data_IF_413602753540
#
_entry.id   IF_413602753540
#
_cell.length_a   1.000
_cell.length_b   1.000
_cell.length_c   1.000
_cell.angle_alpha   90.00
_cell.angle_beta   90.00
_cell.angle_gamma   90.00
#
_symmetry.space_group_name_H-M   'P 1'
#
loop_
_entity.id
_entity.type
_entity.pdbx_description
1 polymer ?
#
# COMPACT_ATOMS: atom_id res chain seq x y z
N UNK A 1 -32.71 9.74 -5.93
CA UNK A 1 -32.67 8.60 -4.82
C UNK A 1 -33.40 8.85 -3.83
N UNK A 2 -34.32 7.92 -2.81
CA UNK A 2 -34.23 8.15 -1.91
C UNK A 2 -33.18 6.84 -1.16
N UNK A 3 -32.57 7.09 0.07
CA UNK A 3 -31.72 6.32 0.56
C UNK A 3 -31.81 4.91 0.34
N UNK A 4 -33.22 4.62 0.89
CA UNK A 4 -33.09 3.13 0.34
C UNK A 4 -33.26 2.90 -0.54
N UNK A 5 -33.74 3.16 -1.93
CA UNK A 5 -33.36 3.35 -3.24
C UNK A 5 -32.08 2.99 -3.50
N UNK A 6 -31.42 4.05 -3.13
CA UNK A 6 -29.67 3.72 -3.55
C UNK A 6 -28.80 2.75 -3.10
N UNK A 7 -29.53 2.24 -1.98
CA UNK A 7 -29.13 0.87 -0.90
C UNK A 7 -29.48 -0.48 -1.77
N UNK A 8 -30.69 -0.14 -2.63
CA UNK A 8 -31.04 -1.34 -3.35
C UNK A 8 -30.53 -1.79 -4.45
N UNK A 9 -30.19 -0.44 -5.22
CA UNK A 9 -29.13 -0.22 -6.76
C UNK A 9 -28.10 -0.70 -6.22
N UNK A 10 -27.52 -0.36 -5.00
CA UNK A 10 -26.47 -0.92 -5.19
C UNK A 10 -26.17 -2.08 -4.45
N UNK A 11 -26.44 -3.06 -3.84
CA UNK A 11 -27.10 -4.20 -3.44
C UNK A 11 -27.54 -5.21 -4.74
N UNK A 12 -28.33 -4.88 -5.56
CA UNK A 12 -28.32 -5.16 -6.98
C UNK A 12 -27.16 -5.33 -7.79
N UNK A 13 -26.49 -4.24 -7.83
CA UNK A 13 -25.44 -3.99 -8.81
C UNK A 13 -24.13 -5.23 -8.25
N UNK A 14 -23.79 -5.20 -6.82
CA UNK A 14 -23.24 -6.67 -6.43
C UNK A 14 -24.00 -7.82 -5.88
N UNK A 15 -24.75 -8.39 -6.30
CA UNK A 15 -25.81 -9.35 -6.54
C UNK A 15 -24.83 -10.52 -7.15
N UNK A 16 -24.50 -10.14 -8.39
CA UNK A 16 -24.27 -10.97 -9.54
C UNK A 16 -22.92 -11.61 -8.91
N UNK A 17 -22.31 -10.85 -8.35
CA UNK A 17 -20.81 -11.05 -7.43
C UNK A 17 -21.00 -11.88 -6.85
N UNK A 18 -21.75 -11.77 -5.93
CA UNK A 18 -21.56 -12.34 -4.42
C UNK A 18 -22.06 -13.71 -4.54
N UNK A 19 -23.39 -13.69 -5.40
CA UNK A 19 -24.37 -15.13 -5.70
C UNK A 19 -23.36 -15.99 -6.72
N UNK A 20 -22.94 -15.21 -7.97
CA UNK A 20 -22.18 -16.60 -8.76
C UNK A 20 -21.03 -16.26 -8.86
N UNK A 21 -19.99 -16.99 -9.34
CA UNK A 21 -18.61 -17.12 -9.36
C UNK A 21 -18.59 -17.71 -10.90
N UNK A 22 -17.77 -16.08 -11.69
CA UNK A 22 -17.70 -16.65 -13.03
C UNK A 22 -16.58 -17.54 -13.37
N UNK A 23 -16.44 -17.92 -14.80
CA UNK A 23 -15.24 -18.68 -15.39
C UNK A 23 -14.10 -17.56 -15.55
N UNK A 24 -14.57 -17.12 -15.84
CA UNK A 24 -13.11 -15.71 -15.76
C UNK A 24 -12.37 -15.48 -14.41
N UNK A 25 -13.65 -15.74 -13.54
CA UNK A 25 -12.66 -15.25 -11.99
C UNK A 25 -11.99 -16.22 -11.71
N UNK A 26 -12.35 -17.84 -11.80
CA UNK A 26 -11.77 -18.84 -11.31
C UNK A 26 -10.54 -18.73 -12.56
N UNK A 27 -10.46 -19.09 -13.60
CA UNK A 27 -8.90 -19.20 -14.66
C UNK A 27 -8.29 -18.52 -13.75
N UNK A 28 -8.65 -16.76 -13.68
CA UNK A 28 -7.51 -16.01 -13.14
C UNK A 28 -7.35 -16.13 -11.62
N UNK A 29 -8.10 -16.54 -11.21
CA UNK A 29 -7.69 -17.03 -9.48
C UNK A 29 -6.96 -18.34 -9.50
N UNK A 30 -6.96 -19.35 -10.26
CA UNK A 30 -6.61 -20.58 -10.84
C UNK A 30 -4.67 -20.34 -11.00
N UNK A 31 -4.93 -18.90 -12.08
CA UNK A 31 -3.57 -18.93 -12.54
C UNK A 31 -2.77 -17.84 -11.29
N UNK A 32 -3.06 -17.24 -10.30
CA UNK A 32 -2.39 -16.71 -9.32
C UNK A 32 -2.19 -17.03 -8.48
N UNK A 33 -2.36 -18.63 -7.69
CA UNK A 33 -2.45 -19.97 -7.52
C UNK A 33 -1.34 -20.20 -7.71
N UNK A 34 -1.12 -20.70 -8.58
CA UNK A 34 -0.08 -21.22 -9.34
C UNK A 34 1.35 -19.91 -9.32
N UNK A 35 1.11 -18.97 -9.58
CA UNK A 35 2.20 -17.54 -9.33
C UNK A 35 2.55 -18.01 -7.87
N UNK A 36 1.36 -17.95 -6.82
CA UNK A 36 2.00 -18.23 -5.67
C UNK A 36 2.21 -19.27 -4.69
N UNK A 37 2.16 -20.53 -5.15
CA UNK A 37 3.08 -21.38 -5.47
C UNK A 37 4.12 -21.82 -5.85
N UNK A 38 4.84 -20.77 -7.17
CA UNK A 38 5.86 -21.02 -7.78
C UNK A 38 6.57 -20.01 -6.75
N UNK A 39 6.57 -19.32 -6.01
CA UNK A 39 7.14 -18.64 -4.49
C UNK A 39 7.47 -19.14 -3.95
N UNK A 40 6.28 -20.14 -3.50
CA UNK A 40 6.47 -20.92 -1.83
C UNK A 40 7.77 -21.75 -2.08
N UNK A 41 7.09 -22.24 -3.59
CA UNK A 41 8.26 -22.82 -4.21
C UNK A 41 10.04 -22.08 -3.69
N UNK A 42 10.42 -21.03 -4.15
CA UNK A 42 11.58 -20.20 -4.01
C UNK A 42 11.77 -20.21 -2.50
N UNK A 43 10.67 -20.43 -1.76
CA UNK A 43 10.58 -20.05 -0.40
C UNK A 43 11.44 -21.22 0.56
N UNK A 44 11.11 -22.10 -0.16
CA UNK A 44 11.12 -23.65 0.30
C UNK A 44 12.64 -24.11 -0.15
N UNK A 45 13.54 -23.76 -1.27
CA UNK A 45 14.41 -23.51 -1.78
C UNK A 45 15.40 -22.69 -1.25
N UNK A 46 14.93 -21.61 -0.59
CA UNK A 46 15.68 -20.77 0.64
C UNK A 46 15.53 -21.33 1.81
N UNK A 47 14.72 -21.73 2.26
CA UNK A 47 15.03 -22.09 3.38
C UNK A 47 15.89 -23.61 4.00
N UNK A 48 16.36 -24.46 2.86
CA UNK A 48 16.47 -25.51 2.62
C UNK A 48 18.28 -25.09 2.05
N UNK A 49 18.22 -24.56 0.84
CA UNK A 49 19.55 -24.06 0.73
C UNK A 49 20.21 -22.98 1.51
N UNK A 50 19.58 -22.22 2.21
CA UNK A 50 20.07 -21.03 2.98
C UNK A 50 19.61 -19.55 1.88
N UNK A 51 20.27 -18.91 2.44
CA UNK A 51 20.67 -17.54 1.66
C UNK A 51 21.66 -17.22 0.93
N UNK A 52 22.22 -18.39 0.07
CA UNK A 52 22.95 -18.50 -0.61
C UNK A 52 22.51 -18.72 -2.44
N UNK A 53 21.40 -19.06 -2.43
CA UNK A 53 20.25 -19.27 -3.57
C UNK A 53 19.68 -17.77 -3.75
N UNK A 54 19.84 -16.56 -2.94
CA UNK A 54 19.49 -15.12 -3.10
C UNK A 54 20.91 -14.57 -4.12
N UNK A 55 20.38 -13.37 -4.71
CA UNK A 55 21.62 -12.71 -5.09
C UNK A 55 22.27 -11.65 -3.60
N UNK A 56 21.87 -11.73 -2.50
CA UNK A 56 22.27 -11.44 -1.76
C UNK A 56 23.51 -11.90 -0.73
N UNK A 57 24.46 -10.99 -0.65
CA UNK A 57 25.84 -11.44 -0.47
C UNK A 57 26.82 -10.29 0.84
N UNK A 58 27.61 -10.30 1.08
CA UNK A 58 28.03 -9.61 2.89
C UNK A 58 28.25 -8.00 2.29
N UNK A 59 28.25 -7.55 1.10
CA UNK A 59 28.06 -6.20 1.03
C UNK A 59 26.34 -5.67 0.51
N UNK A 60 25.85 -6.28 -0.18
CA UNK A 60 24.55 -6.17 -0.52
C UNK A 60 23.59 -7.00 0.10
N UNK A 61 23.29 -6.95 1.43
CA UNK A 61 22.55 -7.82 2.42
C UNK A 61 21.07 -7.86 2.18
N UNK A 62 20.73 -6.52 1.56
CA UNK A 62 19.17 -6.43 1.21
C UNK A 62 18.34 -6.43 0.65
N UNK A 63 18.70 -6.39 -0.63
CA UNK A 63 18.41 -7.46 -1.97
C UNK A 63 17.09 -6.33 -2.02
N UNK A 64 16.11 -7.26 -2.93
CA UNK A 64 15.13 -7.13 -3.31
C UNK A 64 13.95 -7.15 -2.65
N UNK A 65 14.39 -8.09 -1.03
CA UNK A 65 13.19 -8.29 -0.18
C UNK A 65 12.91 -6.84 0.50
N UNK A 66 14.35 -6.03 0.72
CA UNK A 66 13.74 -4.71 1.45
C UNK A 66 13.14 -3.58 0.75
N UNK A 67 13.35 -3.67 -1.06
CA UNK A 67 12.89 -2.82 -1.66
C UNK A 67 11.02 -3.05 -1.61
N UNK A 68 11.07 -4.64 -1.77
CA UNK A 68 9.54 -4.83 -1.55
C UNK A 68 8.49 -4.69 -0.35
N UNK A 69 9.66 -4.63 0.95
CA UNK A 69 9.04 -4.71 2.10
C UNK A 69 8.56 -3.20 1.98
N UNK A 70 9.70 -2.27 1.63
CA UNK A 70 9.50 -0.47 1.61
C UNK A 70 7.99 -0.33 0.71
N UNK A 71 8.08 -1.26 -0.36
CA UNK A 71 6.97 -0.74 -1.19
C UNK A 71 5.42 -1.12 -0.09
N UNK A 72 5.51 -2.33 -0.62
CA UNK A 72 3.93 -2.85 0.61
C UNK A 72 3.66 -1.92 1.76
N UNK A 73 4.66 -1.13 2.72
CA UNK A 73 4.66 -1.16 3.95
C UNK A 73 4.18 0.48 2.81
N UNK A 74 4.93 1.47 2.17
CA UNK A 74 4.45 2.76 1.62
C UNK A 74 3.00 2.42 0.99
N UNK A 75 2.51 1.15 0.25
CA UNK A 75 1.23 1.28 -0.48
C UNK A 75 0.23 1.48 0.87
N UNK A 76 0.45 0.40 2.09
CA UNK A 76 -0.24 0.65 2.73
C UNK A 76 -0.88 1.60 3.70
N UNK A 77 0.51 2.98 4.10
CA UNK A 77 0.46 3.93 5.18
C UNK A 77 -0.25 4.96 4.01
N UNK A 78 -0.53 5.04 2.77
CA UNK A 78 -0.78 5.80 2.09
C UNK A 78 -2.62 5.43 1.36
N UNK A 79 -3.00 4.28 1.63
CA UNK A 79 -4.27 4.00 2.07
C UNK A 79 -5.05 4.27 2.82
N UNK A 80 -4.19 4.31 4.77
CA UNK A 80 -4.69 4.54 5.46
C UNK A 80 -4.71 6.32 6.04
N UNK A 81 -3.74 6.77 5.15
CA UNK A 81 -4.10 9.00 5.11
C UNK A 81 -4.66 8.77 4.19
N UNK A 82 -5.00 8.34 3.22
CA UNK A 82 -6.03 9.02 1.91
C UNK A 82 -7.01 8.66 2.67
N UNK A 83 -7.81 7.74 3.66
CA UNK A 83 -8.77 7.12 3.88
C UNK A 83 -9.10 8.25 4.62
N UNK A 84 -7.98 8.28 6.06
CA UNK A 84 -8.45 8.53 7.05
C UNK A 84 -8.42 10.15 6.95
N UNK A 85 -7.70 10.88 6.05
CA UNK A 85 -7.55 12.05 5.96
C UNK A 85 -8.88 12.79 5.31
N UNK A 86 -9.19 11.72 3.91
CA UNK A 86 -11.04 12.45 3.32
C UNK A 86 -12.28 12.26 4.32
N UNK A 87 -11.78 11.10 5.60
CA UNK A 87 -12.96 11.48 6.43
C UNK A 87 -12.78 12.30 7.25
N UNK A 88 -11.59 13.01 7.50
CA UNK A 88 -11.52 13.99 8.92
C UNK A 88 -11.91 14.66 8.37
N UNK A 89 -11.35 15.43 6.72
CA UNK A 89 -12.01 16.99 6.16
C UNK A 89 -13.83 16.42 5.42
N UNK A 90 -14.38 15.17 5.63
CA UNK A 90 -16.03 15.10 5.47
C UNK A 90 -15.94 15.28 4.21
N UNK A 91 -14.93 15.12 3.03
CA UNK A 91 -15.36 15.05 1.80
C UNK A 91 -15.92 14.07 1.33
N UNK A 92 -17.27 14.40 0.70
CA UNK A 92 -18.09 13.68 0.25
C UNK A 92 -17.59 12.69 -1.31
N UNK A 93 -17.11 13.33 -1.61
CA UNK A 93 -16.57 12.18 -3.11
C UNK A 93 -16.15 10.98 -2.46
N UNK A 94 -15.71 10.87 -1.40
CA UNK A 94 -14.42 9.95 -0.82
C UNK A 94 -15.65 8.41 -0.74
N UNK A 95 -17.15 8.59 -0.33
CA UNK A 95 -17.69 7.44 0.11
C UNK A 95 -17.53 6.26 -1.10
N UNK A 96 -17.79 6.26 -2.59
CA UNK A 96 -17.28 4.83 -3.28
C UNK A 96 -15.50 4.86 -3.36
N UNK A 97 -14.81 5.11 -2.79
CA UNK A 97 -13.43 5.32 -2.80
C UNK A 97 -12.57 4.50 -1.66
N UNK A 98 -13.12 5.13 -0.05
CA UNK A 98 -12.77 4.81 1.07
C UNK A 98 -12.53 3.17 1.27
N UNK A 99 -13.30 2.41 0.66
CA UNK A 99 -13.30 0.90 1.16
C UNK A 99 -12.24 0.51 0.49
N UNK A 100 -12.02 0.73 -0.73
CA UNK A 100 -10.30 -0.07 -1.36
C UNK A 100 -9.38 0.93 -0.80
N UNK A 101 -9.35 2.15 -0.42
CA UNK A 101 -8.38 2.64 0.30
C UNK A 101 -7.63 1.66 1.87
N UNK A 102 -9.14 1.48 2.79
CA UNK A 102 -8.75 0.37 4.08
C UNK A 102 -8.43 -1.05 3.19
N UNK A 103 -9.10 -1.48 2.22
CA UNK A 103 -7.97 -2.62 1.79
C UNK A 103 -6.92 -2.68 1.43
N UNK A 104 -6.58 -1.63 0.65
CA UNK A 104 -5.06 -1.46 -0.13
C UNK A 104 -4.31 -1.59 1.39
N UNK A 105 -4.79 -0.92 2.66
CA UNK A 105 -4.12 -0.58 3.89
C UNK A 105 -3.79 -2.14 4.57
N UNK A 106 -4.63 -2.74 4.98
CA UNK A 106 -4.27 -3.92 5.76
C UNK A 106 -3.81 -4.79 4.58
N UNK A 107 -4.63 -5.14 3.64
CA UNK A 107 -3.89 -6.34 2.61
C UNK A 107 -2.27 -5.85 2.43
N UNK A 108 -1.73 -4.26 2.12
CA UNK A 108 -0.17 -4.64 2.05
C UNK A 108 0.46 -5.00 3.33
N UNK A 109 -0.12 -4.31 4.81
CA UNK A 109 0.28 -4.48 6.02
C UNK A 109 0.67 -6.14 6.05
N UNK A 110 0.08 -6.79 5.60
CA UNK A 110 -0.38 -8.18 5.73
C UNK A 110 0.94 -9.03 5.23
N UNK A 111 1.25 -8.22 4.24
CA UNK A 111 1.79 -8.76 3.04
C UNK A 111 3.80 -8.15 3.14
N UNK A 112 3.88 -6.68 3.63
CA UNK A 112 4.69 -6.09 3.64
C UNK A 112 5.87 -6.82 4.72
N UNK A 113 5.66 -7.16 5.79
CA UNK A 113 6.54 -7.68 7.31
C UNK A 113 7.37 -9.11 6.67
N UNK A 114 6.20 -9.76 5.49
CA UNK A 114 6.90 -11.26 4.99
C UNK A 114 8.04 -10.98 4.23
N UNK A 115 8.44 -9.88 3.95
CA UNK A 115 9.52 -9.43 3.11
C UNK A 115 10.73 -9.69 4.76
N UNK A 116 10.49 -8.59 5.38
CA UNK A 116 11.33 -8.76 6.36
C UNK A 116 11.48 -10.58 6.55
N UNK A 117 10.92 -10.76 6.94
CA UNK A 117 10.91 -12.24 7.56
C UNK A 117 11.68 -13.33 6.39
N UNK A 118 11.82 -12.84 5.00
CA UNK A 118 12.72 -13.12 3.68
C UNK A 118 14.05 -13.36 4.20
N UNK A 119 14.37 -11.79 4.65
CA UNK A 119 15.64 -11.45 5.11
C UNK A 119 16.31 -12.52 6.02
N UNK A 120 15.42 -12.91 7.33
CA UNK A 120 16.21 -13.26 8.53
C UNK A 120 16.48 -14.61 8.06
N UNK A 121 18.09 -14.79 8.05
CA UNK A 121 18.15 -16.29 8.28
C UNK A 121 17.97 -17.40 8.95
N UNK A 122 17.62 -16.92 10.23
CA UNK A 122 17.39 -18.13 11.38
C UNK A 122 15.84 -17.80 11.93
N UNK A 123 14.73 -17.90 10.96
CA UNK A 123 13.09 -17.87 11.50
C UNK A 123 13.05 -18.33 12.69
N UNK A 124 13.87 -19.74 13.02
CA UNK A 124 13.72 -20.50 14.34
C UNK A 124 13.59 -19.72 15.82
N UNK A 125 14.38 -18.82 15.39
CA UNK A 125 14.81 -17.72 16.49
C UNK A 125 14.20 -16.31 16.43
N UNK A 126 12.89 -16.39 15.40
CA UNK A 126 12.17 -15.15 15.69
C UNK A 126 11.46 -14.91 16.88
N UNK A 127 11.43 -15.48 17.75
CA UNK A 127 10.88 -15.20 18.84
C UNK A 127 11.17 -14.36 20.08
N UNK A 128 12.73 -14.30 19.68
CA UNK A 128 13.87 -13.70 20.68
C UNK A 128 13.42 -12.10 20.32
N UNK A 129 12.76 -11.65 19.13
CA UNK A 129 12.85 -10.38 19.40
C UNK A 129 11.55 -9.89 19.81
N UNK A 130 10.55 -10.39 20.64
CA UNK A 130 9.67 -10.29 21.40
C UNK A 130 9.86 -10.96 22.44
N UNK A 131 10.73 -11.93 22.87
CA UNK A 131 11.04 -11.91 24.41
C UNK A 131 12.49 -10.76 25.21
N UNK A 132 13.26 -10.87 23.88
CA UNK A 132 14.56 -10.25 24.33
C UNK A 132 14.76 -9.28 23.51
N UNK A 133 13.91 -7.69 23.41
CA UNK A 133 13.95 -6.71 22.14
C UNK A 133 14.67 -5.60 22.44
N UNK A 134 15.52 -5.34 21.71
CA UNK A 134 16.70 -4.01 22.05
C UNK A 134 16.09 -2.88 21.47
N UNK A 135 15.63 -2.44 22.26
CA UNK A 135 14.93 -0.84 22.14
C UNK A 135 16.08 0.33 21.53
N UNK A 136 17.31 -0.22 21.55
CA UNK A 136 18.21 0.75 20.99
C UNK A 136 18.29 0.57 19.53
N UNK A 137 17.47 -0.60 18.79
CA UNK A 137 17.18 -1.07 17.46
C UNK A 137 16.37 -0.47 16.58
N UNK A 138 16.12 0.16 15.96
CA UNK A 138 15.47 0.94 14.77
C UNK A 138 14.19 -0.32 14.34
N UNK A 139 15.02 -1.55 14.37
CA UNK A 139 14.19 -2.55 13.75
C UNK A 139 12.88 -3.49 14.51
N UNK A 140 13.61 -3.12 15.94
CA UNK A 140 12.13 -3.12 17.46
C UNK A 140 11.32 -1.92 17.16
N UNK A 141 11.86 -1.16 16.93
CA UNK A 141 10.77 -0.06 16.63
C UNK A 141 9.80 -0.41 15.99
N UNK A 142 10.25 -0.47 14.48
CA UNK A 142 9.58 -1.00 13.54
C UNK A 142 8.37 -2.13 13.53
N UNK A 143 8.78 -3.35 14.60
CA UNK A 143 8.05 -4.39 14.74
C UNK A 143 7.09 -3.84 15.56
N UNK A 144 6.88 -3.31 16.57
CA UNK A 144 6.59 -2.41 17.38
C UNK A 144 5.42 -1.83 16.34
N UNK A 145 5.93 -0.36 15.59
CA UNK A 145 4.69 0.02 14.81
C UNK A 145 4.20 -0.48 13.71
N UNK A 146 4.60 -1.61 12.84
CA UNK A 146 3.64 -2.64 11.69
C UNK A 146 2.72 -3.15 12.88
N UNK A 147 3.03 -3.90 13.81
CA UNK A 147 1.74 -4.73 14.55
C UNK A 147 1.11 -4.01 15.29
N UNK A 148 0.90 -2.67 16.06
CA UNK A 148 0.33 -2.00 16.60
C UNK A 148 -0.44 -1.05 14.92
N UNK A 149 0.28 -0.70 13.80
CA UNK A 149 -0.68 -0.07 13.12
C UNK A 149 -1.73 -0.98 12.28
N UNK A 150 -1.36 -2.25 12.15
CA UNK A 150 -1.52 -3.23 11.56
C UNK A 150 -3.20 -3.82 12.22
N UNK A 151 -3.16 -4.02 13.66
CA UNK A 151 -4.45 -4.03 14.31
C UNK A 151 -4.96 -2.71 14.24
N UNK A 152 -4.29 -1.50 14.79
CA UNK A 152 -5.51 -0.28 14.48
C UNK A 152 -6.11 -0.42 12.75
N UNK A 153 -5.62 -0.40 12.09
CA UNK A 153 -5.91 -0.51 10.36
C UNK A 153 -6.98 -1.90 9.83
N UNK A 154 -7.03 -2.56 10.65
CA UNK A 154 -7.89 -4.08 10.84
C UNK A 154 -8.61 -3.33 11.77
N UNK A 155 -8.93 -2.88 13.02
CA UNK A 155 -9.67 -2.63 13.58
C UNK A 155 -10.52 -1.69 12.89
N UNK A 156 -10.20 -0.05 12.61
CA UNK A 156 -11.04 0.28 11.72
C UNK A 156 -11.62 -0.20 10.33
N UNK A 157 -11.12 -1.05 9.99
CA UNK A 157 -11.52 -1.37 8.53
C UNK A 157 -12.92 -2.48 8.86
N UNK A 158 -12.51 -3.62 10.03
CA UNK A 158 -13.72 -4.24 10.72
C UNK A 158 -14.99 -3.22 11.06
N UNK A 159 -14.64 -1.75 11.70
CA UNK A 159 -15.86 -1.04 12.02
C UNK A 159 -16.22 -0.45 10.84
N UNK A 160 -16.12 -0.56 10.05
CA UNK A 160 -16.06 0.21 8.65
C UNK A 160 -17.00 -1.37 7.87
N UNK A 161 -17.28 -2.27 8.47
CA UNK A 161 -17.77 -3.73 8.02
C UNK A 161 -19.04 -3.67 8.61
N UNK A 162 -19.14 -3.42 9.92
CA UNK A 162 -19.72 -3.78 10.73
C UNK A 162 -21.51 -4.01 10.11
N UNK A 163 -21.60 -2.26 9.53
CA UNK A 163 -22.82 -2.26 8.78
C UNK A 163 -22.81 -2.86 7.79
N UNK A 164 -22.62 -2.80 7.00
CA UNK A 164 -22.23 -3.84 5.77
C UNK A 164 -22.88 -5.02 5.93
N UNK A 165 -22.32 -6.29 6.97
CA UNK A 165 -22.52 -7.37 7.69
C UNK A 165 -24.11 -7.02 7.87
N UNK A 166 -24.14 -6.22 8.94
CA UNK A 166 -25.47 -6.41 9.12
C UNK A 166 -26.67 -6.22 8.08
N UNK A 167 -27.01 -5.66 7.01
CA UNK A 167 -27.19 -5.50 5.76
C UNK A 167 -26.99 -6.92 4.92
N UNK A 168 -25.69 -7.47 4.36
CA UNK A 168 -25.61 -8.78 4.21
C UNK A 168 -26.94 -9.73 5.07
N UNK A 169 -26.59 -9.81 6.01
CA UNK A 169 -27.19 -10.71 7.14
C UNK A 169 -28.96 -10.50 6.84
N UNK A 170 -29.43 -9.34 6.57
CA UNK A 170 -31.03 -8.81 6.81
C UNK A 170 -31.82 -8.56 5.00
N UNK A 171 -30.76 -8.83 4.51
CA UNK A 171 -31.24 -8.89 2.74
C UNK A 171 -31.73 -10.14 2.99
N UNK A 172 -33.04 -10.53 1.44
CA UNK A 172 -33.57 -11.57 1.43
C UNK A 172 -33.30 -11.75 -0.34
N UNK A 173 -33.07 -10.71 -0.72
CA UNK A 173 -32.92 -10.83 -2.49
C UNK A 173 -31.77 -11.30 -2.79
N UNK A 174 -30.68 -11.47 -1.72
CA UNK A 174 -29.49 -12.11 -2.51
C UNK A 174 -29.52 -13.31 -1.66
N UNK A 175 -29.96 -14.39 -2.38
CA UNK A 175 -28.98 -16.15 -2.20
C UNK A 175 -27.79 -16.12 -2.21
N UNK A 176 -27.73 -15.82 -0.60
CA UNK A 176 -26.52 -16.34 -0.06
C UNK A 176 -26.46 -17.90 0.84
N UNK A 177 -25.37 -18.50 0.51
CA UNK A 177 -25.42 -19.92 1.36
C UNK A 177 -25.35 -19.64 2.61
N UNK A 178 -26.16 -21.12 3.39
CA UNK A 178 -26.52 -20.54 5.27
C UNK A 178 -25.38 -20.37 6.06
N UNK A 179 -24.00 -21.10 5.41
CA UNK A 179 -22.94 -20.65 6.24
C UNK A 179 -22.35 -19.35 6.25
N UNK A 180 -22.43 -18.92 5.52
CA UNK A 180 -22.79 -16.71 4.74
C UNK A 180 -22.63 -16.28 6.18
N UNK A 181 -24.28 -16.59 5.68
CA UNK A 181 -25.18 -15.69 6.39
C UNK A 181 -24.77 -15.85 8.13
N UNK A 182 -24.38 -17.24 8.73
CA UNK A 182 -24.22 -17.25 9.98
C UNK A 182 -22.74 -16.59 9.99
N UNK A 183 -21.88 -16.37 9.19
CA UNK A 183 -20.63 -15.79 9.60
C UNK A 183 -21.23 -14.64 9.29
N UNK A 184 -22.10 -13.83 8.69
CA UNK A 184 -22.41 -12.18 8.60
C UNK A 184 -23.25 -12.19 9.74
N UNK A 185 -24.07 -12.67 10.39
CA UNK A 185 -24.12 -12.53 11.78
C UNK A 185 -23.35 -13.00 12.78
N UNK A 186 -22.45 -13.29 12.79
CA UNK A 186 -21.26 -12.89 13.66
C UNK A 186 -20.69 -11.79 13.72
N UNK A 187 -20.45 -11.75 12.82
CA UNK A 187 -19.18 -10.45 12.51
C UNK A 187 -20.00 -9.50 12.29
N UNK A 188 -21.47 -8.85 12.19
CA UNK A 188 -22.57 -8.08 12.77
C UNK A 188 -22.91 -7.81 13.97
N UNK A 189 -21.90 -8.50 15.19
CA UNK A 189 -21.98 -8.28 16.57
C UNK A 189 -23.39 -7.75 17.02
N UNK A 190 -24.75 -8.41 16.52
CA UNK A 190 -26.11 -8.21 17.03
C UNK A 190 -26.11 -6.05 16.45
N UNK A 191 -25.46 -5.95 15.62
CA UNK A 191 -26.01 -4.45 15.46
C UNK A 191 -27.43 -4.45 14.53
N UNK A 192 -28.45 -3.91 14.67
CA UNK A 192 -29.60 -3.86 14.31
C UNK A 192 -29.65 -2.09 14.09
N UNK A 193 -29.01 -0.95 13.57
CA UNK A 193 -29.23 -0.18 13.48
C UNK A 193 -29.94 0.89 14.19
N UNK A 194 -30.32 0.74 15.24
CA UNK A 194 -30.60 1.75 16.52
C UNK A 194 -29.49 3.15 16.27
N UNK A 195 -30.35 4.10 16.60
CA UNK A 195 -29.92 5.38 16.36
C UNK A 195 -28.15 5.53 17.22
N UNK A 196 -29.13 4.92 18.68
CA UNK A 196 -27.66 4.57 19.77
C UNK A 196 -26.69 4.33 18.78
N UNK A 197 -26.58 3.19 18.47
CA UNK A 197 -25.79 2.03 17.75
C UNK A 197 -24.70 2.60 16.69
N UNK A 198 -25.77 3.68 15.38
CA UNK A 198 -25.00 4.25 14.92
C UNK A 198 -24.39 5.44 15.27
N UNK A 199 -24.87 6.11 16.27
CA UNK A 199 -24.11 7.12 16.87
C UNK A 199 -22.66 6.68 17.46
N UNK A 200 -22.76 5.80 17.94
CA UNK A 200 -21.12 4.67 18.63
C UNK A 200 -20.44 4.35 17.58
N UNK A 201 -20.33 3.92 16.43
CA UNK A 201 -19.92 3.24 15.49
C UNK A 201 -19.37 3.97 14.54
N UNK A 202 -20.28 5.42 14.29
CA UNK A 202 -19.19 6.49 13.60
C UNK A 202 -18.57 7.54 14.59
N UNK A 203 -18.52 7.39 16.06
CA UNK A 203 -17.58 7.96 17.11
C UNK A 203 -16.91 7.19 16.76
N UNK A 204 -16.92 5.89 17.03
CA UNK A 204 -15.20 4.67 17.00
C UNK A 204 -14.65 5.16 16.06
N UNK A 205 -15.41 4.97 14.60
CA UNK A 205 -14.44 5.51 13.22
C UNK A 205 -14.25 6.22 13.24
N UNK A 206 -14.53 7.83 13.81
CA UNK A 206 -13.73 9.25 13.75
C UNK A 206 -12.89 9.13 14.85
N UNK A 207 -12.62 8.71 15.68
CA UNK A 207 -11.30 8.34 16.80
C UNK A 207 -10.69 7.45 16.18
N UNK A 208 -11.18 6.55 15.73
CA UNK A 208 -10.01 5.44 14.61
C UNK A 208 -9.08 5.96 13.64
N UNK A 209 -9.80 6.97 12.81
CA UNK A 209 -9.52 7.55 11.65
C UNK A 209 -7.93 8.20 12.09
N UNK A 210 -8.90 9.41 13.07
CA UNK A 210 -7.58 10.47 13.50
C UNK A 210 -6.29 9.68 14.17
N UNK A 211 -6.68 8.02 14.52
CA UNK A 211 -5.85 7.77 15.62
C UNK A 211 -4.76 7.16 14.26
N UNK A 212 -5.21 6.53 13.04
CA UNK A 212 -4.65 6.15 12.30
C UNK A 212 -3.82 6.95 11.52
N UNK A 213 -3.93 8.07 11.41
CA UNK A 213 -3.38 9.28 10.50
C UNK A 213 -2.01 9.18 11.19
N UNK A 214 -2.31 9.59 12.33
CA UNK A 214 -0.97 9.60 13.78
C UNK A 214 0.06 8.78 13.11
N UNK A 215 -0.20 7.68 13.89
CA UNK A 215 0.05 6.40 13.64
C UNK A 215 0.83 6.10 12.38
N UNK A 216 0.24 6.14 11.22
CA UNK A 216 1.02 6.03 9.98
C UNK A 216 1.83 6.77 9.60
N UNK A 217 2.04 8.17 10.50
CA UNK A 217 3.20 9.42 10.34
C UNK A 217 4.48 8.60 10.73
N UNK A 218 4.03 8.30 11.89
CA UNK A 218 4.92 7.21 13.04
C UNK A 218 5.65 6.83 12.94
N UNK A 219 4.75 5.41 12.36
CA UNK A 219 5.48 3.92 12.02
C UNK A 219 6.43 4.44 10.75
N UNK A 220 5.61 5.07 9.83
CA UNK A 220 6.63 5.60 8.68
C UNK A 220 7.87 6.31 8.87
N UNK A 221 7.70 7.09 9.77
CA UNK A 221 8.57 7.76 9.97
C UNK A 221 10.06 7.17 10.75
N UNK A 222 9.39 6.24 11.49
CA UNK A 222 10.42 4.61 12.29
C UNK A 222 10.70 4.05 11.27
N UNK A 223 9.98 3.87 9.74
CA UNK A 223 10.36 2.43 8.59
C UNK A 223 11.87 3.82 8.42
N UNK A 224 11.77 4.69 7.79
CA UNK A 224 12.98 5.68 6.90
C UNK A 224 13.76 5.64 8.28
N UNK A 225 13.66 6.12 9.05
CA UNK A 225 14.87 5.39 10.38
C UNK A 225 15.60 4.09 10.17
N UNK A 226 14.91 3.38 9.65
CA UNK A 226 15.79 2.02 9.85
C UNK A 226 17.29 2.25 8.80
N UNK A 227 16.63 3.37 7.57
CA UNK A 227 17.91 4.02 6.75
C UNK A 227 18.69 5.15 7.61
N UNK A 228 18.06 6.24 8.04
CA UNK A 228 18.23 7.33 8.32
C UNK A 228 19.27 7.47 9.64
N UNK A 229 19.11 6.51 10.67
CA UNK A 229 20.15 6.62 11.61
C UNK A 229 21.29 5.51 11.30
N UNK A 230 21.78 5.46 10.58
CA UNK A 230 22.79 4.25 9.91
C UNK A 230 23.99 5.13 9.40
N UNK A 231 25.06 4.83 9.27
CA UNK A 231 25.97 5.38 8.99
C UNK A 231 26.47 5.17 7.15
N UNK A 232 25.22 4.02 6.62
CA UNK A 232 25.69 3.86 5.19
C UNK A 232 25.55 5.60 4.41
N UNK A 233 26.46 5.77 3.10
CA UNK A 233 26.66 7.08 3.12
C UNK A 233 25.37 6.85 1.87
N UNK A 234 25.15 7.78 1.86
CA UNK A 234 23.60 7.64 1.01
C UNK A 234 21.91 7.84 1.71
N UNK A 235 21.83 6.60 2.93
CA UNK A 235 20.55 6.85 3.64
C UNK A 235 20.93 7.92 5.08
N UNK A 236 21.99 8.04 5.38
CA UNK A 236 22.87 9.17 6.44
C UNK A 236 22.27 10.80 5.95
N UNK A 237 20.83 10.77 5.69
CA UNK A 237 19.88 11.79 5.83
C UNK A 237 18.64 12.26 6.44
N UNK A 238 18.86 13.25 7.40
CA UNK A 238 17.41 13.92 8.11
C UNK A 238 16.05 14.07 6.92
N UNK A 239 16.11 14.63 6.01
CA UNK A 239 14.99 14.37 5.04
C UNK A 239 14.25 12.78 5.01
N UNK A 240 15.01 11.92 5.70
CA UNK A 240 14.20 10.75 5.14
C UNK A 240 12.99 10.22 5.67
N UNK A 241 12.67 10.81 6.57
CA UNK A 241 11.36 11.04 7.35
C UNK A 241 9.97 11.15 6.64
N UNK A 242 10.11 12.83 6.51
CA UNK A 242 9.43 13.35 5.43
C UNK A 242 9.42 13.02 4.24
N UNK A 243 10.78 12.68 3.71
CA UNK A 243 10.13 12.28 1.82
C UNK A 243 9.97 10.52 1.86
N UNK A 244 10.15 9.82 3.11
CA UNK A 244 9.31 8.44 3.03
C UNK A 244 7.95 8.85 2.99
N UNK A 245 7.43 9.74 4.02
CA UNK A 245 5.80 10.02 4.22
C UNK A 245 5.07 10.50 2.82
N UNK A 246 5.35 11.30 2.29
CA UNK A 246 5.10 11.54 0.92
C UNK A 246 5.24 10.91 -0.04
N UNK A 247 6.24 10.22 -0.70
CA UNK A 247 6.64 9.39 -0.97
C UNK A 247 5.30 8.08 -1.06
N UNK A 248 5.14 7.30 0.19
CA UNK A 248 4.44 6.69 0.36
C UNK A 248 2.84 7.28 0.02
N UNK A 249 2.45 8.30 0.06
CA UNK A 249 1.14 8.92 0.16
C UNK A 249 1.16 8.91 -2.15
N UNK A 250 1.92 9.48 -2.15
CA UNK A 250 2.92 9.55 -3.88
C UNK A 250 2.00 8.27 -4.49
N UNK A 251 2.87 6.94 -3.86
CA UNK A 251 2.27 5.74 -4.41
C UNK A 251 1.19 5.11 -4.47
N UNK A 252 0.18 5.49 -2.83
CA UNK A 252 -0.87 4.75 -2.19
C UNK A 252 -2.27 5.34 -3.32
N UNK A 253 -1.61 7.21 -3.63
CA UNK A 253 -2.39 7.83 -4.79
C UNK A 253 -2.67 6.96 -6.07
N UNK A 254 -1.75 6.75 -6.58
CA UNK A 254 -1.43 6.02 -7.77
C UNK A 254 -1.98 4.73 -7.71
N UNK A 255 -1.95 3.98 -6.54
CA UNK A 255 -2.20 2.54 -6.82
C UNK A 255 -3.80 2.70 -6.54
N UNK A 256 -4.73 3.60 -5.68
CA UNK A 256 -5.85 3.97 -5.78
C UNK A 256 -6.63 4.10 -6.82
N UNK A 257 -5.90 5.08 -7.70
CA UNK A 257 -6.49 5.27 -8.98
C UNK A 257 -6.63 4.18 -9.80
N UNK A 258 -5.21 3.01 -9.99
CA UNK A 258 -5.75 1.45 -10.85
C UNK A 258 -6.79 1.08 -10.31
N UNK A 259 -6.80 0.82 -9.24
CA UNK A 259 -7.65 -0.26 -8.37
C UNK A 259 -9.58 0.87 -8.66
N UNK A 260 -9.54 1.59 -8.59
CA UNK A 260 -10.50 2.47 -9.10
C UNK A 260 -10.88 2.65 -10.63
N UNK A 261 -9.63 2.42 -11.26
CA UNK A 261 -9.99 1.89 -12.59
C UNK A 261 -10.45 0.06 -13.05
N UNK A 262 -9.77 -0.34 -12.62
CA UNK A 262 -9.99 -1.95 -12.82
C UNK A 262 -11.51 -1.55 -12.43
N UNK A 263 -11.79 -1.70 -10.82
CA UNK A 263 -12.78 -2.18 -10.56
C UNK A 263 -14.43 -1.38 -10.91
N UNK A 264 -14.12 -0.37 -11.87
CA UNK A 264 -15.13 0.32 -12.12
C UNK A 264 -15.40 -0.20 -13.59
N UNK A 265 -14.59 -0.73 -14.51
CA UNK A 265 -14.49 -1.68 -15.43
C UNK A 265 -14.96 -3.33 -14.93
N UNK A 266 -14.21 -3.67 -14.14
CA UNK A 266 -14.79 -5.51 -14.12
C UNK A 266 -16.36 -4.95 -13.13
N UNK A 267 -16.81 -3.88 -12.61
CA UNK A 267 -18.17 -4.15 -11.76
C UNK A 267 -18.84 -3.37 -12.39
N UNK A 268 -19.06 -2.41 -13.52
CA UNK A 268 -19.81 -1.48 -14.24
C UNK A 268 -20.10 -0.23 -13.23
N UNK A 269 -19.18 0.15 -12.05
CA UNK A 269 -19.52 1.27 -11.49
C UNK A 269 -19.23 2.41 -12.11
N UNK A 270 -19.13 2.62 -13.23
CA UNK A 270 -19.37 4.17 -14.08
C UNK A 270 -20.25 4.94 -13.44
N UNK A 271 -21.62 4.61 -12.78
CA UNK A 271 -22.16 5.62 -12.37
C UNK A 271 -21.87 6.62 -10.82
N UNK A 272 -20.84 5.49 -9.84
CA UNK A 272 -20.58 5.64 -8.73
C UNK A 272 -19.09 6.10 -8.91
N UNK A 273 -18.23 5.61 -9.60
CA UNK A 273 -16.86 5.87 -9.68
C UNK A 273 -17.01 7.23 -10.97
N UNK A 274 -17.51 8.19 -10.81
CA UNK A 274 -17.16 8.95 -11.84
C UNK A 274 -15.98 9.50 -12.32
N UNK A 275 -15.70 10.64 -13.10
CA UNK A 275 -14.58 11.14 -13.52
C UNK A 275 -13.88 12.11 -12.40
N UNK A 276 -14.96 12.52 -12.24
CA UNK A 276 -14.64 13.34 -10.80
C UNK A 276 -13.65 12.72 -9.75
N UNK A 277 -13.88 11.89 -9.28
CA UNK A 277 -13.23 10.90 -8.47
C UNK A 277 -11.68 10.70 -9.28
N UNK A 278 -11.47 10.34 -10.10
CA UNK A 278 -10.25 10.53 -11.62
C UNK A 278 -9.53 11.60 -11.07
N UNK A 279 -10.12 12.78 -11.36
CA UNK A 279 -9.54 13.78 -11.22
C UNK A 279 -9.13 14.63 -10.04
N UNK A 280 -10.04 14.14 -8.71
CA UNK A 280 -9.84 14.58 -7.77
C UNK A 280 -8.42 13.71 -7.53
N UNK A 281 -8.43 12.28 -6.98
CA UNK A 281 -7.11 11.89 -6.83
C UNK A 281 -6.07 12.25 -7.80
N UNK A 282 -5.73 12.00 -9.31
CA UNK A 282 -5.20 13.07 -10.12
C UNK A 282 -4.54 14.03 -9.31
N UNK A 283 -5.58 14.93 -9.12
CA UNK A 283 -4.44 16.42 -8.48
C UNK A 283 -4.02 15.78 -7.10
N UNK A 284 -4.53 15.25 -6.28
CA UNK A 284 -3.60 14.70 -5.18
C UNK A 284 -2.22 14.29 -5.12
N UNK A 285 -2.22 13.25 -6.16
CA UNK A 285 -1.35 13.08 -6.86
C UNK A 285 -0.38 13.48 -7.26
N UNK A 286 -0.62 14.72 -7.97
CA UNK A 286 -0.04 15.60 -8.46
C UNK A 286 0.62 16.60 -7.34
N UNK A 287 -0.19 17.00 -6.51
CA UNK A 287 0.13 18.08 -5.20
C UNK A 287 1.34 16.90 -4.37
N UNK A 288 0.61 15.55 -4.32
CA UNK A 288 2.12 15.10 -3.43
C UNK A 288 3.45 14.46 -4.58
N UNK A 289 3.14 14.55 -6.36
CA UNK A 289 4.09 14.53 -6.79
C UNK A 289 4.93 15.50 -6.71
N UNK A 290 4.47 16.91 -6.90
CA UNK A 290 5.62 17.67 -6.50
C UNK A 290 6.43 17.86 -5.04
N UNK A 291 5.59 18.01 -3.93
CA UNK A 291 6.34 17.74 -2.57
C UNK A 291 7.40 16.37 -2.80
N UNK A 292 7.12 15.20 -3.17
CA UNK A 292 7.99 14.14 -3.46
C UNK A 292 8.89 14.94 -4.42
N UNK A 293 8.87 15.12 -5.96
CA UNK A 293 9.82 15.82 -6.40
C UNK A 293 10.80 17.03 -6.04
N UNK A 294 9.68 18.26 -5.03
CA UNK A 294 10.92 19.28 -3.86
C UNK A 294 11.81 18.33 -2.82
N UNK A 295 11.43 17.19 -2.22
CA UNK A 295 12.68 16.47 -1.49
C UNK A 295 13.12 15.62 -2.06
N UNK A 296 12.90 15.18 -3.07
CA UNK A 296 13.98 14.44 -4.03
C UNK A 296 15.12 15.10 -4.33
N UNK A 297 14.77 16.50 -4.83
CA UNK A 297 15.46 17.85 -5.36
C UNK A 297 16.39 17.97 -4.15
N UNK A 298 15.79 18.32 -2.67
CA UNK A 298 16.75 18.66 -1.67
C UNK A 298 17.59 17.92 -1.21
N UNK A 299 17.30 16.25 -0.81
CA UNK A 299 18.05 15.41 -0.78
C UNK A 299 19.67 15.26 -1.83
N UNK A 300 19.17 15.44 -2.97
CA UNK A 300 20.26 15.26 -4.14
C UNK A 300 21.12 16.38 -3.99
N UNK A 301 20.34 17.73 -3.49
CA UNK A 301 21.02 18.84 -3.62
C UNK A 301 21.99 19.11 -2.55
N UNK A 302 21.79 18.69 -0.96
CA UNK A 302 22.37 18.53 0.06
C UNK A 302 23.71 17.34 -0.01
N UNK A 303 23.58 16.54 -0.71
CA UNK A 303 24.29 15.22 -0.91
C UNK A 303 25.75 16.12 -1.93
N UNK A 304 25.11 16.36 -3.15
CA UNK A 304 26.42 17.18 -4.01
C UNK A 304 27.16 18.48 -3.39
N UNK A 305 26.14 19.35 -2.88
CA UNK A 305 26.93 20.28 -1.59
C UNK A 305 27.58 19.99 -0.44
N UNK A 306 27.31 19.03 0.40
CA UNK A 306 28.50 18.89 1.22
C UNK A 306 29.51 18.36 0.57
N UNK A 307 29.71 17.68 -0.62
CA UNK A 307 30.97 17.78 -1.26
C UNK A 307 31.89 16.30 -0.45
N UNK A 308 30.98 15.38 0.21
CA UNK A 308 31.81 13.93 0.48
C UNK A 308 32.24 13.57 -0.40
N UNK A 309 33.02 13.12 -0.40
CA UNK A 309 34.11 12.07 -1.11
C UNK A 309 32.87 10.59 -1.95
N UNK A 310 32.44 9.95 -0.80
CA UNK A 310 31.81 8.97 -0.50
C UNK A 310 30.44 9.34 -1.14
N UNK A 311 29.93 10.37 -1.33
CA UNK A 311 28.20 11.19 -1.22
C UNK A 311 28.97 11.38 -2.99
N UNK A 312 29.71 11.64 -3.41
CA UNK A 312 30.15 11.81 -5.23
C UNK A 312 30.03 10.71 -5.48
N UNK A 313 30.85 9.32 -5.34
CA UNK A 313 31.34 8.34 -5.78
C UNK A 313 29.68 7.77 -5.90
N UNK A 314 28.71 7.70 -4.88
CA UNK A 314 27.31 7.27 -5.38
C UNK A 314 26.43 7.57 -6.20
N UNK A 315 26.73 9.28 -6.21
CA UNK A 315 25.94 9.75 -7.49
C UNK A 315 26.68 9.49 -9.12
N UNK A 316 27.97 9.67 -8.74
CA UNK A 316 28.29 8.97 -10.12
C UNK A 316 28.51 7.69 -10.50
N UNK A 317 27.72 6.60 -9.65
CA UNK A 317 27.17 5.19 -9.95
C UNK A 317 25.72 5.29 -10.15
N UNK A 318 25.36 5.88 -9.44
CA UNK A 318 23.76 6.51 -9.82
C UNK A 318 23.68 7.10 -11.97
N UNK A 319 24.55 7.93 -11.81
CA UNK A 319 24.37 8.38 -13.28
C UNK A 319 25.19 7.65 -13.94
N UNK A 320 26.19 6.60 -13.81
CA UNK A 320 27.10 5.98 -14.96
C UNK A 320 26.11 4.62 -14.99
N UNK A 321 26.34 3.58 -13.95
CA UNK A 321 25.57 2.42 -14.28
C UNK A 321 23.96 2.23 -13.75
N UNK A 322 23.41 2.97 -13.05
CA UNK A 322 22.08 3.30 -12.53
C UNK A 322 21.48 4.29 -13.54
N UNK A 323 21.74 4.78 -14.36
CA UNK A 323 21.18 6.36 -15.23
C UNK A 323 20.22 5.89 -15.32
N UNK A 324 19.43 4.94 -16.00
CA UNK A 324 18.03 5.04 -16.68
C UNK A 324 17.05 5.01 -15.34
N UNK A 325 17.82 3.56 -14.19
CA UNK A 325 16.61 3.66 -13.10
C UNK A 325 16.57 4.64 -12.66
N UNK A 326 17.74 5.84 -12.51
CA UNK A 326 17.42 6.99 -11.44
C UNK A 326 16.87 8.16 -12.14
N UNK A 327 16.91 8.29 -13.66
CA UNK A 327 15.70 9.52 -14.30
C UNK A 327 14.98 8.96 -14.63
N UNK A 328 14.45 7.58 -14.54
CA UNK A 328 13.19 7.15 -14.34
C UNK A 328 11.94 7.34 -13.25
N UNK A 329 12.88 6.94 -12.22
CA UNK A 329 12.18 6.99 -10.50
C UNK A 329 12.36 8.50 -10.35
N UNK A 330 13.72 9.68 -10.86
CA UNK A 330 13.39 10.23 -10.32
C UNK A 330 12.56 11.62 -11.02
N UNK A 331 12.89 11.80 -11.85
CA UNK A 331 12.37 12.72 -13.34
C UNK A 331 10.72 12.15 -13.99
N UNK A 332 10.89 10.91 -14.39
CA UNK A 332 9.51 10.44 -15.38
C UNK A 332 8.50 10.26 -14.45
N UNK A 333 8.81 9.42 -13.55
CA UNK A 333 7.90 9.05 -12.26
C UNK A 333 7.00 9.91 -11.53
N UNK A 334 8.14 11.52 -11.44
CA UNK A 334 7.05 12.59 -10.99
C UNK A 334 6.63 13.55 -11.95
N UNK A 335 7.55 13.77 -13.00
CA UNK A 335 7.09 14.86 -13.84
C UNK A 335 5.86 14.64 -14.32
N UNK A 336 5.80 13.15 -14.87
CA UNK A 336 4.34 12.71 -15.81
C UNK A 336 3.24 13.06 -15.62
N UNK A 337 3.08 12.54 -13.75
CA UNK A 337 1.67 12.95 -13.20
C UNK A 337 1.51 14.77 -13.21
N UNK A 338 2.19 15.18 -12.99
CA UNK A 338 2.61 16.52 -12.86
C UNK A 338 2.34 17.26 -14.25
N UNK A 339 2.54 16.83 -15.33
CA UNK A 339 1.99 17.26 -16.51
C UNK A 339 0.84 16.71 -17.37
N UNK A 340 0.53 15.44 -17.17
CA UNK A 340 -1.05 15.00 -17.57
C UNK A 340 -1.93 15.62 -16.33
N UNK A 341 -1.99 15.45 -15.00
CA UNK A 341 -2.72 16.17 -14.41
C UNK A 341 -2.77 17.45 -14.63
N UNK A 342 -1.50 18.34 -14.71
CA UNK A 342 -1.33 20.09 -14.35
C UNK A 342 -2.33 20.48 -15.60
N UNK A 343 -1.84 19.92 -16.81
CA UNK A 343 -2.44 20.21 -18.17
C UNK A 343 -4.38 19.97 -18.56
N UNK A 344 -4.95 20.78 -18.30
CA UNK A 344 -6.71 20.34 -18.36
C UNK A 344 -6.63 19.58 -19.69
N UNK A 345 -5.89 20.19 -20.61
CA UNK A 345 -6.52 18.69 -21.80
C UNK A 345 -5.98 17.37 -21.72
N UNK A 346 -5.21 17.25 -20.78
CA UNK A 346 -4.62 15.98 -20.44
C UNK A 346 -5.65 14.71 -19.47
N UNK A 347 -6.41 15.42 -19.11
CA UNK A 347 -6.93 15.16 -17.78
C UNK A 347 -8.51 13.80 -18.28
N UNK A 348 -7.73 13.36 -18.61
CA UNK A 348 -8.78 11.58 -19.02
C UNK A 348 -8.33 11.13 -18.11
N UNK A 349 -9.60 9.78 -17.57
CA UNK A 349 -9.80 8.40 -17.01
C UNK A 349 -8.20 7.56 -17.02
N UNK A 350 -8.09 7.74 -18.52
CA UNK A 350 -7.04 6.37 -18.88
C UNK A 350 -6.23 7.42 -19.02
N UNK A 351 -5.43 8.67 -19.46
CA UNK A 351 -4.39 9.21 -19.17
C UNK A 351 -4.12 9.29 -17.84
N UNK A 352 -4.47 9.43 -16.71
CA UNK A 352 -4.42 9.57 -15.18
C UNK A 352 -4.46 8.23 -14.67
N UNK A 353 -4.91 7.26 -15.43
CA UNK A 353 -4.40 6.00 -15.02
C UNK A 353 -3.18 5.31 -15.19
N UNK A 354 -2.73 5.65 -16.66
CA UNK A 354 -1.52 5.97 -16.71
C UNK A 354 -0.17 5.75 -16.61
N UNK A 355 -0.57 7.58 -16.05
CA UNK A 355 0.61 8.28 -15.34
C UNK A 355 0.35 7.52 -13.86
N UNK A 356 -0.64 7.04 -13.41
CA UNK A 356 -0.57 6.31 -12.11
C UNK A 356 0.31 5.19 -11.89
N UNK A 357 0.08 4.50 -13.14
CA UNK A 357 0.61 3.11 -13.08
C UNK A 357 2.30 3.43 -13.41
N UNK A 358 2.84 4.32 -14.33
CA UNK A 358 3.58 4.86 -14.59
C UNK A 358 4.85 5.25 -12.87
N UNK A 359 4.14 6.39 -12.34
CA UNK A 359 4.29 6.44 -11.18
C UNK A 359 3.96 5.47 -9.87
N UNK A 360 3.75 4.50 -10.02
CA UNK A 360 3.68 3.24 -8.61
C UNK A 360 5.17 2.79 -9.39
N UNK A 361 5.26 2.05 -10.65
CA UNK A 361 6.26 1.42 -11.12
C UNK A 361 7.76 2.39 -10.86
N UNK A 362 7.36 3.66 -10.79
CA UNK A 362 8.65 4.29 -10.67
C UNK A 362 9.24 4.67 -9.02
N UNK A 363 8.39 4.56 -8.52
CA UNK A 363 8.51 4.44 -6.73
C UNK A 363 8.99 3.72 -6.53
N UNK A 364 8.78 2.08 -7.24
CA UNK A 364 9.49 0.92 -6.59
C UNK A 364 10.91 0.81 -7.17
N UNK A 365 11.33 1.44 -8.46
CA UNK A 365 12.31 1.51 -8.64
C UNK A 365 13.21 2.65 -7.88
N UNK A 366 12.54 3.72 -7.23
CA UNK A 366 13.32 4.71 -6.37
C UNK A 366 13.85 3.83 -5.24
N UNK A 367 12.84 2.77 -4.62
CA UNK A 367 13.16 1.84 -3.75
C UNK A 367 14.50 1.29 -3.59
N UNK A 368 14.55 0.86 -4.98
CA UNK A 368 15.56 -0.37 -5.54
C UNK A 368 17.35 0.58 -5.27
N UNK A 369 16.69 2.19 -6.52
CA UNK A 369 17.86 2.71 -5.87
C UNK A 369 18.76 3.43 -4.77
N UNK A 370 17.66 3.48 -3.77
CA UNK A 370 17.85 3.75 -2.42
C UNK A 370 18.91 2.88 -1.94
N UNK A 371 18.30 1.52 -2.10
CA UNK A 371 19.17 0.30 -1.16
C UNK A 371 20.14 -0.34 -2.12
N UNK A 372 19.72 -0.54 -3.34
CA UNK A 372 20.97 -1.20 -4.04
C UNK A 372 22.12 -0.88 -4.27
N UNK A 373 22.62 0.38 -5.01
CA UNK A 373 23.61 1.53 -5.28
C UNK A 373 24.24 1.67 -4.40
N UNK A 374 23.39 2.08 -3.09
CA UNK A 374 23.87 2.32 -1.95
C UNK A 374 24.77 1.78 -1.12
N UNK A 375 24.42 0.42 -0.90
CA UNK A 375 24.87 -1.14 -0.03
C UNK A 375 26.03 -1.93 -1.55
N UNK A 376 25.94 -1.14 -2.80
CA UNK A 376 27.48 -1.02 -3.40
C UNK A 376 28.51 -0.50 -3.49
N UNK A 377 28.46 0.49 -3.04
CA UNK A 377 29.15 1.59 -2.21
C UNK A 377 29.45 2.02 -0.75
N UNK A 378 29.65 1.11 -0.30
CA UNK A 378 30.57 1.24 1.07
C UNK A 378 31.34 1.96 1.36
N UNK A 379 31.39 2.53 2.96
CA UNK A 379 32.62 3.26 3.28
C UNK A 379 33.90 2.73 2.58
N UNK A 380 34.09 1.36 3.24
CA UNK A 380 35.29 0.63 2.53
C UNK A 380 35.37 0.22 1.43
N UNK A 381 36.59 0.28 0.54
CA UNK A 381 36.19 -0.57 -0.88
C UNK A 381 36.36 -1.84 -0.29
N UNK A 382 35.42 -2.59 -1.35
CA UNK A 382 35.01 -3.92 -1.90
C UNK A 382 36.36 -4.75 -2.39
N UNK A 383 36.81 -5.25 -1.42
CA UNK A 383 37.94 -5.91 -1.53
C UNK A 383 37.75 -7.21 -2.42
N UNK A 384 36.71 -7.91 -2.82
CA UNK A 384 35.94 -8.72 -3.36
C UNK A 384 36.14 -8.71 -4.99
N UNK A 385 37.41 -9.78 -5.67
CA UNK A 385 37.01 -9.48 -7.26
C UNK A 385 36.06 -10.45 -8.11
N UNK A 386 35.31 -10.94 -7.13
CA UNK A 386 33.75 -11.67 -7.88
C UNK A 386 32.70 -11.29 -8.28
N UNK A 387 32.19 -10.63 -9.11
CA UNK A 387 31.09 -9.95 -9.39
C UNK A 387 30.06 -9.95 -8.77
N UNK A 388 29.33 -11.10 -8.32
CA UNK A 388 28.30 -11.57 -7.63
C UNK A 388 28.85 -10.64 -6.46
N UNK A 389 29.75 -10.27 -5.74
CA UNK A 389 29.89 -9.99 -4.61
C UNK A 389 29.90 -8.78 -4.19
N UNK A 390 30.36 -7.80 -5.87
CA UNK A 390 30.34 -6.77 -5.62
C UNK A 390 29.01 -6.18 -6.23
N UNK A 391 28.32 -6.51 -7.76
CA UNK A 391 27.30 -6.15 -7.88
C UNK A 391 26.06 -7.32 -7.40
N UNK A 392 24.81 -6.42 -6.85
CA UNK A 392 23.70 -7.28 -6.52
C UNK A 392 22.74 -7.25 -8.16
N UNK A 393 22.55 -8.63 -8.53
CA UNK A 393 21.38 -9.08 -9.37
C UNK A 393 20.54 -10.03 -8.30
N UNK A 394 19.21 -9.87 -8.39
CA UNK A 394 18.41 -10.92 -7.73
C UNK A 394 18.03 -12.02 -8.57
N UNK A 395 18.02 -12.83 -8.01
CA UNK A 395 17.99 -14.36 -8.35
C UNK A 395 16.41 -14.71 -8.56
N UNK A 396 15.93 -15.29 -9.22
CA UNK A 396 14.66 -16.57 -9.66
C UNK A 396 13.77 -16.40 -8.84
N UNK A 397 15.26 -16.68 -7.51
CA UNK A 397 13.80 -17.05 -5.80
C UNK A 397 13.63 -15.95 -5.45
N UNK A 398 14.64 -14.90 -5.87
CA UNK A 398 13.62 -13.25 -5.34
C UNK A 398 12.69 -12.95 -6.11
N UNK A 399 12.64 -12.59 -7.58
CA UNK A 399 11.82 -12.93 -8.36
C UNK A 399 10.53 -13.59 -8.13
N UNK A 400 10.54 -14.73 -7.85
CA UNK A 400 9.46 -15.71 -7.74
C UNK A 400 8.79 -15.53 -6.21
N UNK A 401 9.67 -14.82 -4.97
CA UNK A 401 8.80 -14.51 -4.17
C UNK A 401 7.91 -13.06 -4.12
N UNK A 402 9.09 -12.41 -4.71
CA UNK A 402 7.94 -10.55 -5.62
C UNK A 402 6.60 -11.45 -6.44
N UNK A 403 6.95 -11.83 -7.07
CA UNK A 403 5.38 -12.20 -7.71
C UNK A 403 4.28 -13.09 -6.66
N UNK A 404 5.07 -13.44 -5.89
CA UNK A 404 3.70 -14.45 -5.03
C UNK A 404 3.29 -13.39 -4.28
N UNK A 405 3.87 -12.07 -3.76
CA UNK A 405 3.58 -11.36 -2.93
C UNK A 405 2.72 -10.11 -3.42
N UNK A 406 3.06 -9.86 -5.03
CA UNK A 406 1.75 -9.06 -6.34
C UNK A 406 0.68 -10.46 -6.46
N UNK A 407 0.82 -11.70 -6.34
CA UNK A 407 -0.20 -12.38 -6.84
C UNK A 407 -0.91 -13.01 -5.40
N UNK A 408 -0.43 -12.87 -3.97
CA UNK A 408 -1.44 -12.94 -2.63
C UNK A 408 -2.16 -11.35 -2.42
N UNK A 409 -1.10 -9.99 -3.35
CA UNK A 409 -2.53 -8.97 -2.88
C UNK A 409 -3.77 -8.89 -3.73
N UNK A 410 -3.47 -9.39 -5.25
CA UNK A 410 -4.55 -9.59 -5.72
C UNK A 410 -5.30 -10.68 -5.26
N UNK A 411 -5.05 -11.89 -5.03
CA UNK A 411 -5.99 -12.76 -4.72
C UNK A 411 -6.72 -12.28 -3.48
N UNK A 412 -6.10 -11.74 -2.45
CA UNK A 412 -6.95 -11.13 -1.35
C UNK A 412 -7.69 -10.15 -1.37
N UNK A 413 -7.62 -9.24 -2.54
CA UNK A 413 -8.72 -8.38 -2.99
C UNK A 413 -9.69 -9.02 -3.90
N UNK A 414 -9.47 -9.75 -4.51
CA UNK A 414 -10.24 -10.76 -5.30
C UNK A 414 -11.73 -11.65 -4.55
N UNK A 415 -11.28 -12.38 -3.25
CA UNK A 415 -11.59 -12.66 -1.95
C UNK A 415 -12.10 -11.68 -1.55
N UNK A 416 -11.51 -10.49 -0.94
CA UNK A 416 -12.88 -9.52 -0.60
C UNK A 416 -13.36 -8.96 -0.98
N UNK A 417 -13.32 -8.63 -2.66
CA UNK A 417 -14.53 -8.62 -3.34
C UNK A 417 -15.96 -9.68 -3.38
N UNK A 418 -15.49 -11.07 -3.15
CA UNK A 418 -16.40 -11.78 -3.50
C UNK A 418 -17.38 -11.90 -2.38
N UNK A 419 -16.43 -11.70 -1.24
CA UNK A 419 -17.31 -11.68 -0.23
C UNK A 419 -18.31 -10.55 0.50
N UNK A 420 -17.94 -9.16 0.14
CA UNK A 420 -17.95 -8.29 0.68
C UNK A 420 -18.25 -7.13 -0.53
N UNK A 421 -19.12 -5.96 -0.72
CA UNK A 421 -18.77 -5.07 -1.66
C UNK A 421 -17.38 -4.04 -1.25
N UNK A 422 -17.39 -3.68 -2.50
CA UNK A 422 -16.01 -2.86 -2.81
C UNK A 422 -16.23 -1.52 -2.55
N UNK A 423 -17.53 -1.19 -2.64
CA UNK A 423 -18.23 0.27 -2.56
C UNK A 423 -18.77 0.63 -0.65
N UNK A 424 -18.54 0.92 0.23
CA UNK A 424 -19.43 1.15 1.47
C UNK A 424 -20.82 1.33 0.80
N UNK A 425 -21.64 0.24 1.21
CA UNK A 425 -22.76 0.99 1.29
C UNK A 425 -23.78 1.61 2.12
N UNK A 426 -23.19 1.41 3.22
CA UNK A 426 -23.84 2.15 4.36
C UNK A 426 -22.87 3.60 4.66
N UNK A 427 -21.72 4.10 4.18
CA UNK A 427 -21.99 5.16 3.50
C UNK A 427 -21.86 6.29 2.65
N UNK A 428 -22.45 5.21 1.94
CA UNK A 428 -23.23 5.77 0.18
C UNK A 428 -24.77 6.49 0.70
N UNK A 429 -25.34 5.64 2.07
CA UNK A 429 -26.66 5.59 2.34
C UNK A 429 -26.59 6.34 3.54
N UNK A 430 -25.80 6.90 4.35
CA UNK A 430 -25.96 7.47 5.28
C UNK A 430 -25.86 9.22 4.98
N UNK A 431 -26.94 10.13 5.57
CA UNK A 431 -26.45 11.72 5.54
C UNK A 431 -25.87 12.19 6.55
N UNK A 432 -24.90 12.80 6.48
CA UNK A 432 -23.79 13.26 7.01
C UNK A 432 -24.38 14.07 8.25
N UNK A 433 -24.83 13.61 9.41
CA UNK A 433 -25.84 14.51 10.16
C UNK A 433 -25.08 15.74 10.53
N UNK A 434 -24.20 16.51 9.85
CA UNK A 434 -23.87 18.06 10.47
C UNK A 434 -24.16 18.50 9.33
N UNK A 435 -25.16 18.27 8.20
CA UNK A 435 -25.74 18.98 6.98
C UNK A 435 -27.00 19.43 7.98
N UNK A 436 -27.93 18.76 9.18
CA UNK A 436 -28.89 18.80 9.82
C UNK A 436 -28.38 19.81 11.09
N UNK A 437 -27.14 19.90 11.71
CA UNK A 437 -26.96 21.14 12.44
C UNK A 437 -26.47 22.62 12.08
N UNK A 438 -26.53 22.24 10.58
CA UNK A 438 -26.28 24.02 9.98
C UNK A 438 -27.84 24.58 9.54
N UNK A 439 -28.61 23.59 9.66
CA UNK A 439 -30.38 23.61 9.20
C UNK A 439 -30.77 23.65 10.44
N UNK A 440 -30.48 23.75 11.82
CA UNK A 440 -31.19 23.71 13.00
C UNK A 440 -30.06 25.13 13.58
#
# INVERSE_FOLDING_TARGET
MNNTELQNSLLNKFKPVLETTSTRWYVTFAVLIVVFGWGIFGLIKQITGGHIVTGMRDNVVWGVYIVNFIFFMGLSYAGALVSGVLHLFNSEWRKPIIRMAELITVISLIIGPFYILFCIGRLDRLHFLFIHPRIQSPISWDVIGIVTDLFGCFLYLYLSFIEDFALLRDQKEIKLPNWRVKIYKWLALGYTGTPHQKKIIHSARTIMSAMIIAIAIIVYSVLAWIFGVTLQPGWDSTIFGPYFVIAAIFSGSGLMIILMYIFRRLYKLEEYITEKHFINMGVLLLVVAAFYGYFTFCDYLTKWYGSVKINSQLIDKLFAEFNFMFFFANYIGIILPIVIVGIRRFRTINNITMASVIAVIALWVNRYIIVIPTLETPFLPIQDSREAWVNYTATWVEWSLMAAGVAIFIIMFKLASKFLPIISISEMTNEDHRTLKILE
#
